data_IF_008542834272
#
_entry.id   IF_008542834272
#
_cell.length_a   1.000
_cell.length_b   1.000
_cell.length_c   1.000
_cell.angle_alpha   90.00
_cell.angle_beta   90.00
_cell.angle_gamma   90.00
#
_symmetry.space_group_name_H-M   'P 1'
#
loop_
_entity.id
_entity.type
_entity.pdbx_description
1 polymer ?
#
# COMPACT_ATOMS: atom_id res chain seq x y z
N UNK A 1 -10.17 -46.96 10.47
CA UNK A 1 -8.84 -46.20 11.00
C UNK A 1 -7.69 -45.62 10.12
N UNK A 2 -6.90 -45.14 9.64
CA UNK A 2 -6.96 -43.85 9.34
C UNK A 2 -6.68 -43.03 8.22
N UNK A 3 -7.13 -41.74 8.47
CA UNK A 3 -6.93 -41.33 7.21
C UNK A 3 -5.46 -39.91 7.44
N UNK A 4 -3.99 -40.93 6.07
CA UNK A 4 -3.18 -40.15 6.25
C UNK A 4 -3.15 -38.86 5.34
N UNK A 5 -3.46 -37.90 6.28
CA UNK A 5 -2.97 -36.13 6.06
C UNK A 5 -2.12 -35.77 5.37
N UNK A 6 -2.58 -35.31 4.09
CA UNK A 6 -1.40 -35.06 2.62
C UNK A 6 -1.17 -33.65 3.55
N UNK A 7 0.24 -34.27 3.47
CA UNK A 7 0.82 -32.71 4.08
C UNK A 7 0.25 -31.42 2.74
N UNK A 8 0.91 -30.11 3.42
CA UNK A 8 0.38 -29.37 2.13
C UNK A 8 1.81 -29.06 2.09
N UNK A 9 2.53 -29.57 1.05
CA UNK A 9 3.77 -28.88 0.09
C UNK A 9 3.87 -27.45 -0.28
N UNK A 10 4.36 -26.82 0.70
CA UNK A 10 4.73 -25.05 0.90
C UNK A 10 5.15 -25.49 -0.91
N UNK A 11 5.05 -25.15 -1.92
CA UNK A 11 5.03 -24.83 -3.07
C UNK A 11 6.69 -23.92 -2.49
N UNK A 12 8.09 -24.44 -2.24
CA UNK A 12 8.69 -23.39 -2.64
C UNK A 12 9.25 -23.01 -3.35
N UNK A 13 8.81 -21.45 -4.00
CA UNK A 13 9.20 -20.79 -4.81
C UNK A 13 10.50 -19.87 -4.25
N UNK A 14 11.37 -20.45 -5.56
CA UNK A 14 12.66 -19.67 -4.80
C UNK A 14 12.55 -18.37 -5.19
N UNK A 15 12.60 -17.30 -3.90
CA UNK A 15 12.59 -16.38 -3.95
C UNK A 15 14.80 -15.73 -4.35
N UNK A 16 14.28 -14.85 -5.56
CA UNK A 16 15.61 -14.39 -5.48
C UNK A 16 16.03 -13.37 -4.56
N UNK A 17 17.83 -13.99 -4.42
CA UNK A 17 18.63 -13.17 -3.72
C UNK A 17 18.00 -11.90 -3.02
N UNK A 18 17.82 -11.08 -4.29
CA UNK A 18 17.69 -9.31 -4.64
C UNK A 18 16.41 -9.46 -4.42
N UNK A 19 15.75 -10.11 -3.57
CA UNK A 19 14.31 -9.94 -3.12
C UNK A 19 14.37 -10.35 -1.17
N UNK A 20 15.11 -10.75 -0.57
CA UNK A 20 15.16 -10.65 0.65
C UNK A 20 15.73 -9.62 1.38
N UNK A 21 14.82 -9.55 2.56
CA UNK A 21 15.13 -7.69 3.66
C UNK A 21 15.31 -8.61 4.82
N UNK A 22 16.37 -8.39 5.11
CA UNK A 22 17.27 -9.31 6.46
C UNK A 22 17.52 -7.58 7.35
N UNK A 23 17.38 -6.55 6.87
CA UNK A 23 17.88 -5.22 7.67
C UNK A 23 16.74 -4.53 7.07
N UNK A 24 16.00 -3.19 7.91
CA UNK A 24 15.21 -2.38 7.93
C UNK A 24 16.14 -1.06 6.65
N UNK A 25 15.56 -0.94 5.75
CA UNK A 25 16.22 0.12 4.92
C UNK A 25 16.14 1.09 5.27
N UNK A 26 17.26 1.88 4.92
CA UNK A 26 17.24 3.63 5.27
C UNK A 26 16.11 4.41 4.15
N UNK A 27 15.19 6.00 4.86
CA UNK A 27 15.17 5.93 3.90
C UNK A 27 16.06 7.12 3.00
N UNK A 28 15.67 7.28 1.68
CA UNK A 28 16.76 8.22 1.32
C UNK A 28 17.13 9.47 1.86
N UNK A 29 16.88 10.05 2.49
CA UNK A 29 17.44 11.20 3.25
C UNK A 29 16.57 11.38 4.72
N UNK A 30 17.38 11.36 5.80
CA UNK A 30 16.72 11.55 7.12
C UNK A 30 15.67 12.77 7.01
N UNK A 31 15.68 13.88 6.72
CA UNK A 31 14.55 15.05 6.42
C UNK A 31 14.32 14.47 5.19
N UNK A 32 13.89 13.58 4.82
CA UNK A 32 12.84 13.52 3.74
C UNK A 32 11.72 12.35 3.65
N UNK A 33 11.72 11.94 5.05
CA UNK A 33 11.03 10.95 5.45
C UNK A 33 9.82 11.42 6.59
N UNK A 34 8.57 10.90 7.09
CA UNK A 34 7.71 11.04 8.27
C UNK A 34 8.09 9.84 8.90
N UNK A 35 8.41 8.80 8.49
CA UNK A 35 9.05 7.58 9.39
C UNK A 35 10.20 7.48 10.29
N UNK A 36 10.42 7.81 11.50
CA UNK A 36 11.40 8.00 12.25
C UNK A 36 12.56 6.93 12.58
N UNK A 37 11.24 5.72 12.45
CA UNK A 37 11.78 4.12 12.48
C UNK A 37 13.12 3.80 11.95
N UNK A 38 14.35 3.38 12.45
CA UNK A 38 15.44 2.91 12.15
C UNK A 38 15.38 1.28 12.09
N UNK A 39 14.66 0.95 12.31
CA UNK A 39 14.36 -0.45 12.59
C UNK A 39 13.35 -1.30 12.47
N UNK A 40 13.28 -2.26 12.14
CA UNK A 40 11.50 -3.05 12.42
C UNK A 40 10.88 -3.47 13.82
N UNK A 41 9.75 -3.06 13.59
CA UNK A 41 9.32 -2.94 15.24
C UNK A 41 9.57 -4.28 15.87
N UNK A 42 9.76 -3.91 17.26
CA UNK A 42 10.19 -5.40 18.15
C UNK A 42 8.90 -6.39 17.83
N UNK A 43 7.43 -5.66 17.80
CA UNK A 43 6.61 -6.98 17.98
C UNK A 43 6.93 -7.52 16.50
N UNK A 44 6.66 -6.73 15.27
CA UNK A 44 6.89 -7.36 14.54
C UNK A 44 8.43 -8.48 14.19
N UNK A 45 9.36 -8.19 14.25
CA UNK A 45 10.83 -8.98 14.75
C UNK A 45 10.26 -10.68 15.77
N UNK A 46 9.53 -10.36 16.72
CA UNK A 46 9.26 -11.27 17.71
C UNK A 46 8.00 -12.03 16.90
N UNK A 47 7.28 -11.90 16.23
CA UNK A 47 5.92 -12.37 15.86
C UNK A 47 6.74 -13.02 14.04
N UNK A 48 7.83 -12.14 13.73
CA UNK A 48 8.75 -13.28 12.64
C UNK A 48 9.24 -14.81 12.71
N UNK A 49 10.14 -14.52 14.60
CA UNK A 49 10.75 -15.09 14.63
C UNK A 49 10.28 -16.31 15.50
N UNK A 50 9.05 -16.52 15.94
CA UNK A 50 8.40 -17.45 16.13
C UNK A 50 7.22 -17.59 15.35
N UNK A 51 7.68 -17.50 13.99
CA UNK A 51 5.92 -17.88 13.10
C UNK A 51 4.64 -17.84 13.37
N UNK A 52 4.44 -16.17 14.09
CA UNK A 52 3.23 -15.68 14.27
C UNK A 52 2.57 -14.58 13.46
N UNK A 53 3.00 -14.18 12.56
CA UNK A 53 2.61 -13.92 11.80
C UNK A 53 1.38 -13.29 10.71
N UNK A 54 0.28 -14.72 11.60
CA UNK A 54 -0.49 -14.77 11.21
C UNK A 54 -0.85 -14.41 9.42
N UNK A 55 -2.30 -14.10 8.96
CA UNK A 55 -2.23 -13.75 7.36
C UNK A 55 -1.07 -13.03 6.52
N UNK A 56 -0.46 -12.73 7.49
CA UNK A 56 0.16 -11.20 6.82
C UNK A 56 0.67 -12.27 5.31
N UNK A 57 1.54 -13.32 5.45
CA UNK A 57 2.11 -14.04 4.64
C UNK A 57 1.53 -14.75 3.51
N UNK A 58 0.10 -14.56 3.29
CA UNK A 58 -0.97 -15.10 2.64
C UNK A 58 -1.02 -14.12 1.93
N UNK A 59 -1.30 -12.66 2.41
CA UNK A 59 -1.54 -11.26 2.04
C UNK A 59 -0.57 -10.83 0.75
N UNK A 60 -1.91 -10.36 -0.32
CA UNK A 60 -1.31 -9.57 -0.70
C UNK A 60 -1.15 -7.90 -0.96
N UNK A 61 -0.08 -7.11 -0.64
CA UNK A 61 0.18 -5.62 -0.48
C UNK A 61 -0.10 -5.19 -1.52
N UNK A 62 -1.18 -4.05 -1.81
CA UNK A 62 -1.16 -3.10 -3.04
C UNK A 62 -0.42 -1.76 -3.49
N UNK A 63 0.60 -1.80 -4.10
CA UNK A 63 1.06 -0.45 -4.37
C UNK A 63 0.64 0.53 -5.50
N UNK A 64 0.16 1.36 -5.61
CA UNK A 64 -0.70 2.12 -6.72
C UNK A 64 0.76 3.39 -7.16
N UNK A 65 0.76 2.99 -8.52
CA UNK A 65 1.56 4.42 -9.30
C UNK A 65 0.47 5.41 -9.74
N UNK A 66 0.73 6.42 -9.47
CA UNK A 66 0.20 7.61 -9.97
C UNK A 66 0.73 8.74 -10.23
N UNK A 67 0.19 10.19 -11.03
CA UNK A 67 1.17 10.84 -11.38
C UNK A 67 1.39 11.19 -12.87
N UNK A 68 1.57 12.26 -13.58
CA UNK A 68 1.41 12.85 -14.72
C UNK A 68 1.69 11.98 -16.01
N UNK A 69 1.46 11.95 -17.37
CA UNK A 69 2.08 11.28 -18.17
C UNK A 69 3.21 11.57 -18.84
N UNK A 70 3.89 10.31 -19.42
CA UNK A 70 5.21 10.07 -19.37
C UNK A 70 6.32 10.77 -18.40
N UNK A 71 5.53 10.62 -17.03
CA UNK A 71 6.93 10.91 -16.11
C UNK A 71 7.76 10.29 -15.47
N UNK A 72 7.56 8.50 -16.13
CA UNK A 72 8.72 7.54 -16.20
C UNK A 72 7.74 6.36 -14.96
N UNK A 73 6.07 6.66 -14.63
CA UNK A 73 5.79 5.20 -13.63
C UNK A 73 5.97 4.22 -14.69
N UNK A 74 5.59 3.38 -15.78
CA UNK A 74 6.06 2.12 -15.97
C UNK A 74 7.69 2.16 -16.22
N UNK A 75 8.48 2.82 -16.43
CA UNK A 75 9.90 3.22 -16.89
C UNK A 75 10.47 2.59 -14.93
N UNK A 76 9.63 2.85 -14.53
CA UNK A 76 10.23 2.74 -12.51
C UNK A 76 9.73 1.04 -12.50
N UNK A 77 8.46 1.08 -12.50
CA UNK A 77 7.80 -0.28 -12.34
C UNK A 77 8.79 -1.26 -13.03
N UNK A 78 9.53 -1.46 -14.52
CA UNK A 78 9.92 -1.91 -15.75
C UNK A 78 11.88 -2.43 -15.03
N UNK A 79 11.71 -1.19 -14.33
CA UNK A 79 13.39 -1.07 -14.10
C UNK A 79 13.78 -2.31 -12.78
N UNK A 80 12.62 -1.62 -11.79
CA UNK A 80 12.14 -2.73 -10.69
C UNK A 80 12.09 -4.39 -11.18
N UNK A 81 11.13 -4.70 -11.40
CA UNK A 81 10.66 -5.70 -12.02
C UNK A 81 11.25 -6.84 -12.95
N UNK A 82 11.73 -5.73 -13.95
CA UNK A 82 12.67 -6.90 -14.96
C UNK A 82 14.20 -6.36 -15.39
N UNK A 83 14.41 -6.02 -14.51
CA UNK A 83 15.62 -4.54 -15.03
C UNK A 83 16.19 -4.45 -15.88
N UNK A 84 14.66 -4.01 -16.35
CA UNK A 84 14.74 -3.20 -18.12
C UNK A 84 14.18 -1.96 -17.70
N UNK A 85 14.96 -1.53 -19.52
CA UNK A 85 14.53 0.22 -19.33
C UNK A 85 14.56 0.37 -20.52
N UNK A 86 13.25 0.59 -21.57
CA UNK A 86 12.94 1.06 -22.75
C UNK A 86 12.88 2.51 -22.90
N UNK A 87 13.83 2.99 -23.77
CA UNK A 87 13.93 4.50 -24.44
C UNK A 87 12.35 4.77 -25.26
N UNK A 88 11.77 4.05 -26.01
CA UNK A 88 10.35 4.57 -26.68
C UNK A 88 9.75 4.58 -25.60
N UNK A 89 9.09 5.58 -25.98
CA UNK A 89 7.63 6.21 -25.02
C UNK A 89 6.63 4.91 -25.37
N UNK A 90 5.86 3.93 -24.59
CA UNK A 90 4.43 3.35 -25.13
C UNK A 90 3.60 3.86 -23.89
N UNK A 91 2.59 4.45 -24.71
CA UNK A 91 1.69 4.83 -23.96
C UNK A 91 0.81 3.65 -22.68
N UNK A 92 0.80 3.57 -21.50
CA UNK A 92 -0.10 2.75 -20.82
C UNK A 92 -1.43 3.28 -20.75
N UNK A 93 -1.97 1.70 -21.66
CA UNK A 93 -3.69 1.97 -21.73
C UNK A 93 -4.32 0.93 -20.82
N UNK A 94 -4.83 2.48 -20.02
CA UNK A 94 -5.67 1.76 -18.30
C UNK A 94 -4.73 1.29 -17.10
N UNK A 95 -4.60 0.08 -16.83
CA UNK A 95 -3.63 -0.12 -15.74
C UNK A 95 -3.41 -1.36 -15.93
N UNK A 96 -1.60 -1.54 -15.69
CA UNK A 96 -0.79 -3.16 -15.34
C UNK A 96 -0.54 -3.39 -14.39
N UNK A 97 -0.37 -4.55 -14.05
CA UNK A 97 0.04 -4.88 -12.69
C UNK A 97 1.12 -5.70 -12.08
N UNK A 98 2.53 -5.57 -11.92
CA UNK A 98 3.09 -6.41 -11.64
C UNK A 98 3.24 -6.77 -10.17
N UNK A 99 3.38 -8.39 -9.29
CA UNK A 99 3.74 -9.25 -8.67
C UNK A 99 5.13 -9.94 -8.51
N UNK A 100 5.31 -9.22 -6.93
CA UNK A 100 6.59 -9.36 -6.35
C UNK A 100 6.80 -10.11 -5.55
N UNK A 101 7.53 -10.74 -5.00
CA UNK A 101 7.85 -11.92 -4.04
C UNK A 101 8.50 -12.12 -3.34
N UNK A 102 8.93 -11.31 -1.80
CA UNK A 102 9.81 -10.95 -0.59
C UNK A 102 10.01 -12.09 0.06
N UNK A 103 11.72 -12.40 0.55
CA UNK A 103 11.21 -12.44 2.32
C UNK A 103 11.90 -11.50 2.57
N UNK A 104 11.08 -10.98 3.74
CA UNK A 104 11.26 -10.01 4.59
C UNK A 104 11.51 -10.67 6.02
N UNK A 105 12.49 -10.75 6.43
CA UNK A 105 12.56 -11.43 8.18
C UNK A 105 12.27 -12.84 8.34
N UNK A 106 12.83 -13.40 6.66
CA UNK A 106 12.40 -14.67 6.55
C UNK A 106 10.99 -15.06 6.38
N UNK A 107 10.29 -14.15 6.40
CA UNK A 107 8.67 -14.50 6.14
C UNK A 107 8.04 -13.88 4.47
N UNK A 108 7.17 -14.97 4.09
CA UNK A 108 7.03 -14.81 2.71
C UNK A 108 6.11 -12.79 2.87
N UNK A 109 6.48 -12.12 1.76
CA UNK A 109 5.22 -11.10 1.37
C UNK A 109 5.60 -10.94 -0.22
N UNK A 110 4.64 -10.71 -0.42
CA UNK A 110 3.94 -10.57 -1.94
C UNK A 110 3.41 -8.97 -1.83
N UNK A 111 3.72 -8.31 -3.22
CA UNK A 111 3.60 -7.11 -3.19
C UNK A 111 3.05 -7.00 -4.80
N UNK A 112 1.86 -6.60 -4.96
CA UNK A 112 1.24 -5.97 -6.10
C UNK A 112 1.59 -4.64 -6.39
N UNK A 113 1.69 -4.29 -7.58
CA UNK A 113 2.51 -3.22 -7.86
C UNK A 113 1.46 -2.32 -9.17
N UNK A 114 0.73 -1.55 -9.16
CA UNK A 114 -0.49 -1.58 -9.86
C UNK A 114 0.45 0.07 -10.45
N UNK A 115 0.80 -0.04 -12.31
CA UNK A 115 1.02 0.92 -12.87
C UNK A 115 0.09 1.76 -13.76
N UNK A 116 -0.52 2.65 -13.83
CA UNK A 116 -1.77 3.58 -14.45
C UNK A 116 -1.23 4.53 -15.17
N UNK A 117 -1.81 4.71 -16.10
CA UNK A 117 -1.68 5.30 -17.32
C UNK A 117 -1.41 7.04 -17.17
N UNK A 118 -1.76 7.29 -15.90
CA UNK A 118 -1.68 8.86 -15.56
C UNK A 118 -2.27 10.03 -16.28
N UNK A 119 -3.56 9.05 -16.79
CA UNK A 119 -4.46 10.11 -17.53
C UNK A 119 -6.00 9.33 -17.07
N UNK A 120 -5.97 9.53 -15.82
CA UNK A 120 -7.23 9.47 -15.00
C UNK A 120 -8.32 10.48 -14.81
N UNK A 121 -8.35 11.10 -16.18
CA UNK A 121 -9.52 11.81 -16.57
C UNK A 121 -11.36 11.62 -16.07
N UNK A 122 -11.15 9.84 -15.78
CA UNK A 122 -12.58 9.22 -15.68
C UNK A 122 -12.71 9.00 -14.13
N UNK A 123 -12.62 9.68 -13.41
CA UNK A 123 -12.52 9.80 -12.12
C UNK A 123 -13.77 8.56 -11.38
N UNK A 124 -14.44 7.91 -11.79
CA UNK A 124 -14.87 6.82 -11.41
C UNK A 124 -14.27 5.35 -12.03
N UNK A 125 -12.98 5.48 -12.95
CA UNK A 125 -12.43 4.32 -12.85
C UNK A 125 -11.41 4.36 -11.58
N UNK A 126 -10.92 5.63 -11.91
CA UNK A 126 -9.90 5.90 -11.07
C UNK A 126 -9.52 5.43 -9.52
N UNK A 127 -11.12 5.64 -8.98
CA UNK A 127 -10.82 5.44 -7.68
C UNK A 127 -11.25 3.61 -7.18
N UNK A 128 -11.58 2.98 -8.36
CA UNK A 128 -11.53 1.38 -8.37
C UNK A 128 -10.17 0.69 -8.48
N UNK A 129 -8.95 1.90 -8.80
CA UNK A 129 -7.26 1.14 -8.84
C UNK A 129 -7.32 1.72 -7.35
N UNK A 130 -7.25 2.66 -6.68
CA UNK A 130 -6.78 3.61 -5.49
C UNK A 130 -7.35 2.22 -4.12
N UNK A 131 -8.40 1.71 -4.28
CA UNK A 131 -9.57 1.16 -3.23
C UNK A 131 -8.17 0.42 -3.29
N UNK A 132 -7.86 -0.20 -1.33
CA UNK A 132 -7.12 -1.41 -0.76
C UNK A 132 -6.02 -0.93 -1.32
N UNK A 133 -5.45 0.16 -1.61
CA UNK A 133 -3.85 0.57 -1.66
C UNK A 133 -2.99 0.44 -0.40
N UNK A 134 -2.67 -0.38 0.04
CA UNK A 134 -2.18 -0.16 1.04
C UNK A 134 -0.60 1.00 1.32
N UNK A 135 0.13 1.05 0.01
CA UNK A 135 0.70 2.25 -0.72
C UNK A 135 0.42 2.83 -1.45
N UNK A 136 0.86 4.17 -1.62
CA UNK A 136 0.55 5.61 -2.94
C UNK A 136 1.20 5.64 -3.21
N UNK A 137 2.65 5.63 -4.54
CA UNK A 137 3.45 6.25 -4.87
C UNK A 137 2.87 7.31 -6.02
N UNK A 138 3.02 8.51 -5.44
CA UNK A 138 3.13 9.76 -6.92
C UNK A 138 4.65 9.76 -7.27
N UNK A 139 4.45 9.70 -8.98
CA UNK A 139 5.80 10.06 -9.77
C UNK A 139 5.34 11.15 -10.18
N UNK A 140 6.52 12.21 -10.07
CA UNK A 140 7.09 13.21 -11.24
C UNK A 140 8.42 13.58 -11.92
N UNK A 141 8.36 13.96 -12.81
CA UNK A 141 9.70 13.97 -13.55
C UNK A 141 10.21 15.41 -12.52
N UNK A 142 11.89 14.87 -12.87
CA UNK A 142 12.82 16.00 -11.88
C UNK A 142 12.75 16.97 -12.56
N UNK A 143 12.64 17.06 -14.27
CA UNK A 143 13.15 17.95 -14.97
C UNK A 143 11.80 18.53 -15.97
N UNK A 144 10.17 18.45 -15.13
CA UNK A 144 9.23 18.86 -15.75
C UNK A 144 8.66 19.79 -14.32
N UNK A 145 8.63 21.06 -14.06
CA UNK A 145 7.79 22.05 -13.17
C UNK A 145 6.24 21.57 -13.47
N UNK A 146 5.96 21.25 -14.64
CA UNK A 146 3.92 20.99 -14.07
C UNK A 146 4.11 19.35 -13.23
N UNK A 147 4.77 18.57 -13.70
CA UNK A 147 4.01 17.62 -12.58
C UNK A 147 4.68 17.82 -11.38
N UNK A 148 5.78 18.51 -11.21
CA UNK A 148 5.75 19.25 -9.43
C UNK A 148 4.36 20.03 -8.94
N UNK A 149 3.67 20.56 -10.14
CA UNK A 149 2.60 20.99 -9.39
C UNK A 149 1.42 20.47 -9.38
N UNK A 150 1.22 18.99 -9.64
CA UNK A 150 0.60 18.37 -9.91
C UNK A 150 0.36 17.33 -8.68
N UNK A 151 1.37 17.25 -8.06
CA UNK A 151 2.02 16.35 -6.55
C UNK A 151 0.54 16.32 -5.67
N UNK A 152 0.45 17.43 -5.42
CA UNK A 152 -0.82 17.69 -3.79
C UNK A 152 -2.03 16.75 -4.50
N UNK A 153 -2.57 17.57 -6.02
CA UNK A 153 -3.59 16.47 -6.50
C UNK A 153 -3.54 15.18 -6.86
N UNK A 154 -2.65 14.77 -7.06
CA UNK A 154 -2.53 13.55 -7.44
C UNK A 154 -2.58 12.34 -6.16
N UNK A 155 -1.97 12.79 -4.77
CA UNK A 155 -2.26 12.56 -3.23
C UNK A 155 -3.51 12.54 -2.97
N UNK A 156 -4.01 13.52 -3.30
CA UNK A 156 -5.23 14.05 -2.52
C UNK A 156 -6.55 12.90 -3.48
N UNK A 157 -6.15 12.78 -4.88
CA UNK A 157 -6.85 11.94 -5.82
C UNK A 157 -7.04 10.27 -5.14
N UNK A 158 -5.62 10.26 -5.11
CA UNK A 158 -5.22 8.95 -4.56
C UNK A 158 -6.02 8.53 -2.75
N UNK A 159 -5.57 9.13 -2.28
CA UNK A 159 -5.64 9.41 -0.51
C UNK A 159 -7.17 9.13 0.18
N UNK A 160 -8.24 9.98 -1.25
CA UNK A 160 -9.75 9.92 -1.13
C UNK A 160 -10.49 8.27 -1.58
N UNK A 161 -9.75 7.57 -1.50
CA UNK A 161 -10.13 6.22 -2.30
C UNK A 161 -9.33 5.36 -1.10
N UNK A 162 -8.28 5.51 -1.02
CA UNK A 162 -7.18 4.56 -0.23
C UNK A 162 -7.47 4.43 1.18
N UNK A 163 -7.48 3.82 1.98
CA UNK A 163 -7.54 3.53 3.52
C UNK A 163 -5.86 3.43 4.19
N UNK A 164 -5.89 4.43 4.58
CA UNK A 164 -4.68 5.61 5.30
C UNK A 164 -3.33 4.47 5.17
N UNK A 165 -2.89 4.57 3.40
CA UNK A 165 -2.00 4.18 2.75
C UNK A 165 -0.78 4.72 3.32
N UNK A 166 0.57 4.41 3.10
CA UNK A 166 1.81 4.82 3.48
C UNK A 166 2.19 5.39 2.30
N UNK A 167 2.52 6.76 1.86
CA UNK A 167 2.52 8.04 0.78
C UNK A 167 4.27 7.86 0.39
N UNK A 168 4.41 7.88 -0.73
CA UNK A 168 5.64 8.12 -1.14
C UNK A 168 5.46 9.21 -2.51
N UNK A 169 6.62 10.17 -2.19
CA UNK A 169 6.61 11.52 -3.56
C UNK A 169 8.00 10.84 -4.04
N UNK A 170 7.99 10.26 -5.53
CA UNK A 170 9.34 10.26 -6.25
C UNK A 170 9.36 10.80 -7.47
N UNK A 171 10.45 11.38 -7.62
CA UNK A 171 11.34 12.34 -8.61
C UNK A 171 11.55 11.26 -9.57
N UNK A 172 11.45 11.13 -10.30
CA UNK A 172 12.20 10.11 -11.46
C UNK A 172 12.88 10.93 -12.52
N UNK A 173 13.41 10.37 -13.27
CA UNK A 173 14.69 10.81 -14.49
C UNK A 173 15.29 11.73 -14.00
N UNK A 174 16.39 11.49 -12.80
CA UNK A 174 17.29 12.12 -12.06
C UNK A 174 18.46 12.41 -12.91
N UNK A 175 18.59 11.36 -14.39
CA UNK A 175 19.72 11.50 -14.69
C UNK A 175 19.74 13.34 -16.07
N UNK A 176 18.66 13.14 -15.81
CA UNK A 176 18.32 14.38 -17.04
C UNK A 176 19.09 15.90 -16.17
N UNK A 177 18.82 15.79 -14.94
CA UNK A 177 19.07 17.42 -14.03
C UNK A 177 20.56 17.33 -13.47
N UNK A 178 20.96 18.41 -13.76
CA UNK A 178 22.51 18.85 -13.39
C UNK A 178 22.10 18.70 -11.77
N UNK A 179 23.07 18.48 -11.03
CA UNK A 179 23.26 18.52 -9.69
C UNK A 179 22.99 20.08 -9.15
N UNK A 180 23.39 21.08 -9.62
CA UNK A 180 22.78 22.27 -9.26
C UNK A 180 21.05 22.02 -9.43
N UNK A 181 20.52 22.09 -10.57
CA UNK A 181 19.00 22.13 -10.43
C UNK A 181 18.01 20.83 -9.77
N UNK A 182 19.15 19.92 -9.50
CA UNK A 182 18.32 19.28 -8.43
C UNK A 182 18.39 19.73 -7.25
N UNK A 183 19.51 20.33 -6.87
CA UNK A 183 19.13 20.88 -5.47
C UNK A 183 17.94 21.71 -4.98
N UNK A 184 17.76 22.33 -6.14
CA UNK A 184 16.79 23.67 -6.33
C UNK A 184 15.26 23.00 -6.21
N UNK A 185 15.27 22.10 -6.86
CA UNK A 185 13.79 21.77 -7.26
C UNK A 185 13.24 20.13 -5.44
N UNK A 186 14.69 19.73 -4.89
CA UNK A 186 14.73 18.80 -4.19
C UNK A 186 13.94 20.15 -2.82
N UNK A 187 14.38 20.88 -2.63
CA UNK A 187 13.96 21.71 -1.28
C UNK A 187 12.61 21.79 -1.00
N UNK A 188 12.17 22.31 -2.53
CA UNK A 188 10.65 22.41 -3.07
C UNK A 188 9.74 21.34 -2.24
N UNK A 189 10.20 20.40 -3.29
CA UNK A 189 9.77 18.48 -3.28
C UNK A 189 9.87 18.67 -1.88
N UNK A 190 10.68 18.30 -0.75
CA UNK A 190 10.76 17.81 0.80
C UNK A 190 9.81 18.44 1.10
N UNK A 191 9.37 20.18 1.07
CA UNK A 191 8.08 20.70 1.66
C UNK A 191 7.33 19.99 1.54
N UNK A 192 6.67 20.26 0.33
CA UNK A 192 5.56 19.39 -0.81
C UNK A 192 5.17 18.16 -0.04
N UNK A 193 6.36 17.01 0.43
CA UNK A 193 6.35 15.78 0.62
C UNK A 193 6.13 15.57 2.38
N UNK A 194 6.52 16.76 3.23
CA UNK A 194 6.47 17.00 4.56
C UNK A 194 5.31 17.59 4.69
N UNK A 195 4.44 18.08 3.96
CA UNK A 195 3.20 18.77 3.99
C UNK A 195 1.92 17.66 3.52
N UNK A 196 1.97 16.50 2.82
CA UNK A 196 1.71 15.61 2.52
C UNK A 196 1.44 14.24 3.59
N UNK A 197 2.95 14.37 4.54
CA UNK A 197 2.95 13.02 5.15
C UNK A 197 3.59 12.02 4.28
N UNK A 198 4.74 12.22 3.56
CA UNK A 198 5.23 11.47 1.90
C UNK A 198 6.36 11.50 2.64
N UNK A 199 6.89 10.15 2.39
CA UNK A 199 8.88 10.02 2.27
C UNK A 199 8.81 10.21 0.76
N UNK A 200 10.29 11.42 0.35
CA UNK A 200 10.60 11.46 -0.71
C UNK A 200 11.58 10.94 -1.49
N UNK A 201 11.78 10.27 -2.50
CA UNK A 201 12.87 9.91 -3.37
C UNK A 201 12.96 10.62 -4.56
N UNK A 202 14.23 10.26 -4.92
CA UNK A 202 14.89 10.83 -6.23
C UNK A 202 15.75 9.72 -6.55
N UNK A 203 14.52 9.34 -8.17
CA UNK A 203 15.34 7.87 -8.56
C UNK A 203 15.55 8.09 -10.12
N UNK A 204 16.44 6.87 -10.58
CA UNK A 204 16.85 7.20 -11.89
C UNK A 204 16.62 5.95 -13.00
N UNK A 205 15.13 6.02 -13.57
CA UNK A 205 14.65 4.08 -14.20
C UNK A 205 15.89 3.82 -15.12
N UNK A 206 16.65 4.86 -15.91
CA UNK A 206 17.33 4.86 -16.59
C UNK A 206 19.10 4.59 -16.62
N UNK A 207 19.26 4.97 -15.56
CA UNK A 207 20.66 3.92 -14.73
C UNK A 207 20.01 3.18 -13.62
N UNK A 208 19.43 3.18 -13.25
CA UNK A 208 19.17 1.93 -11.98
C UNK A 208 19.36 2.67 -10.53
N UNK A 209 19.54 4.24 -10.30
CA UNK A 209 19.97 5.31 -8.96
C UNK A 209 18.75 4.81 -8.21
N UNK A 210 19.04 4.54 -7.36
CA UNK A 210 17.92 4.67 -6.31
C UNK A 210 16.82 4.08 -5.88
N UNK A 211 16.37 3.20 -7.52
CA UNK A 211 14.81 2.26 -7.79
C UNK A 211 14.75 1.12 -6.85
N UNK A 212 16.28 0.23 -6.46
CA UNK A 212 15.64 -0.93 -5.81
C UNK A 212 15.61 -0.18 -4.31
N UNK A 213 16.33 0.60 -3.73
CA UNK A 213 16.38 0.76 -2.41
C UNK A 213 15.09 1.36 -2.21
N UNK A 214 14.84 2.36 -2.71
CA UNK A 214 12.70 2.65 -2.89
C UNK A 214 11.84 1.82 -2.89
N UNK A 215 12.14 0.74 -3.58
CA UNK A 215 10.96 -0.29 -3.28
C UNK A 215 10.86 -1.09 -2.42
N UNK A 216 12.70 -1.48 -1.72
CA UNK A 216 12.71 -2.14 -0.29
C UNK A 216 12.36 -1.33 0.75
N UNK A 217 12.66 0.03 0.57
CA UNK A 217 12.11 1.38 1.72
C UNK A 217 10.19 0.43 1.70
N UNK A 218 9.56 1.04 0.68
CA UNK A 218 8.47 0.22 0.45
C UNK A 218 7.90 -0.68 1.56
N UNK A 219 8.22 -1.96 0.92
CA UNK A 219 8.16 -2.94 0.97
C UNK A 219 8.29 -3.42 2.46
N UNK A 220 9.48 -2.68 2.98
CA UNK A 220 9.64 -3.06 4.35
C UNK A 220 9.03 -2.14 5.50
N UNK A 221 8.56 -0.80 4.97
CA UNK A 221 7.34 -0.18 5.74
C UNK A 221 5.61 -0.74 5.57
N UNK A 222 5.76 -1.19 4.58
CA UNK A 222 3.77 -1.93 4.20
C UNK A 222 4.11 -3.19 5.01
N UNK A 223 5.31 -3.96 5.13
CA UNK A 223 5.38 -5.69 5.83
C UNK A 223 5.36 -5.03 7.59
N UNK A 224 6.25 -4.34 8.06
CA UNK A 224 5.70 -3.67 9.56
C UNK A 224 4.64 -3.33 9.85
N UNK A 225 3.83 -2.36 8.80
CA UNK A 225 2.70 -1.82 9.37
C UNK A 225 1.60 -3.32 9.45
N UNK A 226 1.38 -4.24 8.30
CA UNK A 226 0.86 -5.34 7.99
C UNK A 226 1.10 -6.27 9.17
N UNK A 227 1.99 -6.44 9.70
CA UNK A 227 2.05 -7.67 10.88
C UNK A 227 1.63 -7.19 12.00
N UNK A 228 2.21 -5.51 12.44
CA UNK A 228 1.44 -5.03 13.56
C UNK A 228 0.02 -4.77 13.89
N UNK A 229 -0.50 -4.82 12.38
CA UNK A 229 -2.06 -4.64 12.30
C UNK A 229 -2.46 -6.01 12.86
N UNK A 230 -2.12 -6.76 12.27
CA UNK A 230 -2.26 -8.37 12.30
C UNK A 230 -1.91 -8.82 14.25
N UNK A 231 -1.20 -8.84 14.20
CA UNK A 231 -0.21 -8.89 15.84
C UNK A 231 -1.81 -8.09 17.09
N UNK A 232 -1.90 -6.79 17.07
CA UNK A 232 -2.38 -5.91 17.45
C UNK A 232 -4.34 -6.18 17.41
N UNK A 233 -4.35 -6.75 16.24
CA UNK A 233 -6.01 -7.49 16.19
C UNK A 233 -6.04 -8.87 16.77
N UNK A 234 -5.34 -9.75 16.34
CA UNK A 234 -5.66 -10.79 17.02
C UNK A 234 -5.08 -10.84 18.93
N UNK A 235 -4.52 -10.01 19.49
CA UNK A 235 -4.23 -9.43 20.96
C UNK A 235 -5.35 -9.02 21.67
N UNK A 236 -6.39 -8.33 20.55
CA UNK A 236 -7.87 -7.42 20.91
C UNK A 236 -8.70 -8.52 21.54
N UNK A 237 -9.16 -8.14 22.77
CA UNK A 237 -9.94 -9.51 23.52
C UNK A 237 -11.35 -9.70 22.28
N UNK A 238 -11.52 -10.64 21.95
CA UNK A 238 -12.28 -11.27 20.68
C UNK A 238 -13.57 -10.89 21.92
N UNK A 239 -13.96 -9.51 20.90
CA UNK A 239 -15.68 -9.33 21.47
C UNK A 239 -16.49 -10.85 21.34
N UNK A 240 -16.85 -11.54 22.04
CA UNK A 240 -17.94 -12.45 21.69
C UNK A 240 -19.29 -12.60 21.53
N UNK A 241 -19.58 -12.05 20.64
CA UNK A 241 -20.73 -12.23 19.56
C UNK A 241 -21.20 -13.34 20.18
N UNK A 242 -21.43 -13.30 21.47
CA UNK A 242 -22.94 -14.27 21.83
C UNK A 242 -24.01 -14.00 21.36
N UNK A 243 -24.65 -14.49 19.91
CA UNK A 243 -25.73 -13.43 20.08
C UNK A 243 -27.11 -13.74 20.90
N UNK A 244 -27.35 -12.48 21.54
CA UNK A 244 -28.52 -12.42 22.40
C UNK A 244 -29.13 -10.92 21.53
N UNK A 245 -30.09 -11.09 20.89
CA UNK A 245 -31.17 -10.37 20.14
C UNK A 245 -31.20 -9.61 20.97
N UNK A 246 -30.97 -8.60 20.97
CA UNK A 246 -31.48 -7.03 21.86
C UNK A 246 -33.00 -6.95 21.31
N UNK A 247 -33.89 -7.68 21.94
CA UNK A 247 -35.17 -7.05 21.69
C UNK A 247 -35.33 -5.87 22.67
N UNK A 248 -35.69 -4.54 21.99
CA UNK A 248 -35.58 -3.73 22.72
C UNK A 248 -37.25 -3.64 23.74
N UNK A 249 -36.83 -3.47 24.79
CA UNK A 249 -38.16 -3.37 25.73
C UNK A 249 -39.10 -2.63 25.56
N UNK A 250 -39.14 -2.06 24.27
CA UNK A 250 -40.90 -1.15 24.21
C UNK A 250 -41.63 -1.68 23.35
N UNK A 251 -41.26 -2.95 22.15
CA UNK A 251 -41.91 -3.62 21.43
C UNK A 251 -43.04 -4.84 21.98
N UNK A 252 -42.85 -5.29 23.58
CA UNK A 252 -43.90 -6.10 23.77
C UNK A 252 -44.86 -5.60 25.13
N UNK A 253 -44.63 -4.42 25.07
CA UNK A 253 -45.97 -3.71 25.73
C UNK A 253 -47.30 -2.92 25.15
N UNK A 254 -46.85 -2.77 23.47
CA UNK A 254 -47.62 -2.24 22.32
C UNK A 254 -48.42 -3.28 21.62
N UNK A 255 -47.20 -4.45 21.46
CA UNK A 255 -47.82 -5.27 21.05
C UNK A 255 -49.19 -6.70 21.78
N UNK A 256 -49.28 -6.17 23.05
CA UNK A 256 -49.83 -7.14 24.27
C UNK A 256 -51.30 -5.63 24.09
N UNK A 257 -51.12 -4.65 24.23
CA UNK A 257 -52.35 -3.32 24.02
C UNK A 257 -53.00 -3.43 22.57
N UNK A 258 -52.46 -4.07 21.35
CA UNK A 258 -53.39 -3.67 20.41
C UNK A 258 -53.91 -5.55 20.02
N UNK A 259 -53.80 -6.41 20.71
CA UNK A 259 -54.23 -7.79 20.90
C UNK A 259 -55.64 -8.07 21.88
N UNK A 260 -55.47 -6.58 22.71
CA UNK A 260 -56.75 -6.53 23.82
C UNK A 260 -57.87 -5.59 23.07
N UNK A 261 -57.76 -4.64 22.17
CA UNK A 261 -58.35 -3.69 21.95
C UNK A 261 -59.17 -4.60 20.33
N UNK A 262 -58.75 -5.38 19.85
CA UNK A 262 -59.39 -6.19 19.12
C UNK A 262 -60.27 -7.57 18.76
N UNK A 263 -60.56 -7.63 20.37
CA UNK A 263 -61.25 -8.75 20.70
C UNK A 263 -62.40 -8.47 21.43
N UNK A 264 -62.77 -6.98 21.36
CA UNK A 264 -64.05 -6.38 21.71
C UNK A 264 -65.39 -6.03 20.61
N UNK A 265 -64.68 -6.10 19.73
CA UNK A 265 -65.59 -5.96 18.72
C UNK A 265 -66.07 -6.55 17.44
N UNK A 266 -65.74 -7.93 17.99
CA UNK A 266 -66.99 -8.90 17.17
C UNK A 266 -67.93 -10.11 18.28
N UNK A 267 -68.70 -9.00 18.96
CA UNK A 267 -69.95 -9.43 19.48
C UNK A 267 -71.24 -8.64 18.82
N UNK A 268 -71.31 -8.43 17.90
CA UNK A 268 -72.92 -8.72 16.91
C UNK A 268 -73.15 -9.20 16.45
#
# INVERSE_FOLDING_TARGET
MSRMSAGRTVISQHIPSNRVINQFPKPFRADCTPHKEIDFHPKVKNACSENRIGRVGLRICKAVLVGDVSVGKTALVNRFCHEVFEKDYKATIGVDFEVEKFSVLACPFTLQIWDTAGQERFKCIAASYYRGANVVIVVFDLSDESSITNLVRWMDDACENADQPIKFIVGSKKDLVSQAAYSQVESRVKMIANNLGAEYWAVSSKTGENVQEFFFRAVSLTFDAAVLSEVDTALAPRATQIGTIKVEQKDLYESRKRKISLQKCCNH
#
